data_IF_948810335720
#
_entry.id   IF_948810335720
#
_cell.length_a   1.000
_cell.length_b   1.000
_cell.length_c   1.000
_cell.angle_alpha   90.00
_cell.angle_beta   90.00
_cell.angle_gamma   90.00
#
_symmetry.space_group_name_H-M   'P 1'
#
loop_
_entity.id
_entity.type
_entity.pdbx_description
1 polymer ?
#
# COMPACT_ATOMS: atom_id res chain seq x y z
N UNK A 1 -14.73 8.36 -1.94
CA UNK A 1 -13.30 7.95 -2.28
C UNK A 1 -14.08 6.40 -1.88
N UNK A 2 -12.79 5.20 -2.86
CA UNK A 2 -12.85 3.92 -2.79
C UNK A 2 -11.22 3.73 -2.31
N UNK A 3 -11.26 2.74 -1.23
CA UNK A 3 -9.64 2.55 -0.86
C UNK A 3 -8.86 0.87 -1.51
N UNK A 4 -7.86 1.60 -2.01
CA UNK A 4 -7.48 -0.22 -2.80
C UNK A 4 -6.03 -0.37 -2.06
N UNK A 5 -6.17 -1.62 -0.96
CA UNK A 5 -5.04 -1.70 0.03
C UNK A 5 -5.17 -0.72 1.13
N UNK A 6 -5.80 -0.69 2.30
CA UNK A 6 -5.65 0.59 3.07
C UNK A 6 -4.29 0.14 4.19
N UNK A 7 -3.78 1.06 4.69
CA UNK A 7 -2.52 0.71 5.45
C UNK A 7 -2.87 -0.09 6.48
N UNK A 8 -3.76 -0.43 6.79
CA UNK A 8 -3.84 -1.35 8.40
C UNK A 8 -3.53 -2.69 8.01
N UNK A 9 -4.87 -3.31 6.72
CA UNK A 9 -4.87 -4.55 6.65
C UNK A 9 -4.70 -5.21 5.23
N UNK A 10 -4.90 -3.97 4.13
CA UNK A 10 -4.65 -4.33 2.67
C UNK A 10 -5.67 -4.36 2.34
N UNK A 11 -7.05 -4.13 2.59
CA UNK A 11 -8.16 -4.51 2.37
C UNK A 11 -8.95 -3.40 1.22
N UNK A 12 -9.62 -3.92 0.17
CA UNK A 12 -9.80 -3.23 -0.81
C UNK A 12 -11.64 -2.95 -0.87
N UNK A 13 -11.89 -2.55 -0.94
CA UNK A 13 -13.39 -1.41 -0.88
C UNK A 13 -13.96 -2.33 -2.23
N UNK A 14 -15.33 -2.38 -2.30
CA UNK A 14 -16.08 -2.52 -3.66
C UNK A 14 -15.83 -1.61 -4.68
N UNK A 15 -14.70 -1.41 -4.95
CA UNK A 15 -14.51 -0.24 -6.35
C UNK A 15 -15.63 -0.07 -7.36
N UNK A 16 -16.06 -1.58 -8.03
CA UNK A 16 -16.82 -1.67 -9.23
C UNK A 16 -18.64 -1.00 -8.52
N UNK A 17 -18.72 -1.21 -7.00
CA UNK A 17 -19.52 -1.01 -6.92
C UNK A 17 -19.94 0.84 -6.50
N UNK A 18 -19.06 0.98 -5.76
CA UNK A 18 -18.49 2.72 -5.93
C UNK A 18 -18.65 3.31 -7.03
N UNK A 19 -18.08 2.59 -7.98
CA UNK A 19 -17.72 3.12 -9.74
C UNK A 19 -19.37 3.41 -10.15
N UNK A 20 -20.06 2.49 -9.72
CA UNK A 20 -21.50 2.64 -10.39
C UNK A 20 -22.56 3.70 -9.72
N UNK A 21 -22.24 4.08 -8.03
CA UNK A 21 -22.87 4.91 -7.12
C UNK A 21 -22.75 6.03 -7.66
N UNK A 22 -21.12 6.54 -8.02
CA UNK A 22 -20.84 7.59 -8.15
C UNK A 22 -21.01 7.97 -9.57
N UNK A 23 -21.29 7.11 -10.46
CA UNK A 23 -22.06 7.48 -11.91
C UNK A 23 -23.32 8.02 -11.80
N UNK A 24 -23.91 6.93 -11.53
CA UNK A 24 -25.76 7.68 -10.87
C UNK A 24 -25.68 8.90 -10.40
N UNK A 25 -24.83 9.12 -9.37
CA UNK A 25 -24.85 10.35 -8.52
C UNK A 25 -24.13 11.35 -9.03
N UNK A 26 -23.59 11.13 -10.39
CA UNK A 26 -22.30 12.38 -10.83
C UNK A 26 -21.86 13.14 -9.75
N UNK A 27 -21.18 11.78 -8.85
CA UNK A 27 -19.90 12.31 -8.18
C UNK A 27 -18.79 11.84 -8.74
N UNK A 28 -18.01 12.74 -8.18
CA UNK A 28 -15.86 12.46 -8.83
C UNK A 28 -15.70 11.12 -7.95
N UNK A 29 -15.41 9.90 -8.77
CA UNK A 29 -14.54 8.76 -7.72
C UNK A 29 -13.35 9.00 -7.69
N UNK A 30 -12.76 9.05 -6.71
CA UNK A 30 -11.43 8.92 -6.32
C UNK A 30 -11.22 7.51 -5.97
N UNK A 31 -9.37 7.28 -6.09
CA UNK A 31 -9.07 5.99 -5.80
C UNK A 31 -8.33 6.26 -4.99
N UNK A 32 -7.82 5.73 -3.70
CA UNK A 32 -6.69 5.97 -2.93
C UNK A 32 -5.90 4.63 -2.65
N UNK A 33 -4.95 4.60 -3.97
CA UNK A 33 -4.64 3.35 -4.03
C UNK A 33 -2.78 3.30 -3.53
N UNK A 34 -2.69 3.97 -2.74
CA UNK A 34 -1.49 4.88 -2.52
C UNK A 34 -0.18 3.07 -2.30
N UNK A 35 -1.07 2.21 -1.78
CA UNK A 35 0.22 0.72 -1.52
C UNK A 35 -0.89 -0.42 -2.94
N UNK A 36 -2.00 -0.79 -3.11
CA UNK A 36 -2.20 -1.71 -3.38
C UNK A 36 -2.59 -1.66 -4.94
N UNK A 37 -2.41 -0.32 -5.69
CA UNK A 37 -2.18 -0.24 -7.21
C UNK A 37 -1.38 -1.07 -7.94
N UNK A 38 -0.55 -1.40 -7.37
CA UNK A 38 0.65 -2.30 -8.05
C UNK A 38 0.18 -4.01 -8.30
N UNK A 39 -0.87 -4.38 -7.73
CA UNK A 39 -1.56 -5.58 -7.40
C UNK A 39 -2.25 -5.70 -8.81
N UNK A 40 -2.37 -4.67 -9.34
CA UNK A 40 -2.99 -4.86 -11.24
C UNK A 40 -1.95 -5.64 -11.80
N UNK A 41 -0.78 -5.36 -11.86
CA UNK A 41 0.56 -6.21 -12.11
C UNK A 41 -0.05 -7.29 -12.06
N UNK A 42 -0.46 -8.08 -11.11
CA UNK A 42 -0.16 -9.78 -10.44
C UNK A 42 -1.57 -10.50 -11.34
N UNK A 43 -1.73 -11.12 -12.16
CA UNK A 43 -2.60 -11.70 -12.50
C UNK A 43 -3.70 -11.94 -11.26
N UNK A 44 -3.22 -12.67 -10.15
CA UNK A 44 -3.83 -13.26 -9.31
C UNK A 44 -4.97 -12.34 -7.93
N UNK A 45 -3.93 -11.15 -7.96
CA UNK A 45 -4.58 -9.99 -7.22
C UNK A 45 -5.39 -9.21 -8.05
N UNK A 46 -5.09 -9.03 -9.62
CA UNK A 46 -6.04 -8.39 -10.38
C UNK A 46 -7.29 -7.93 -10.18
N UNK A 47 -7.90 -9.41 -9.50
CA UNK A 47 -9.30 -9.37 -9.71
C UNK A 47 -9.83 -8.75 -8.11
N UNK A 48 -9.17 -8.18 -7.73
CA UNK A 48 -9.59 -7.31 -6.40
C UNK A 48 -9.67 -5.99 -6.59
N UNK A 49 -9.08 -5.23 -7.68
CA UNK A 49 -9.17 -4.14 -8.04
C UNK A 49 -10.41 -3.81 -9.15
N UNK A 50 -11.28 -4.78 -9.34
CA UNK A 50 -12.27 -4.62 -10.52
C UNK A 50 -12.69 -3.25 -10.24
N UNK A 51 -13.25 -2.30 -11.63
CA UNK A 51 -13.83 -1.47 -11.28
C UNK A 51 -12.25 0.12 -11.24
N UNK A 52 -11.52 0.05 -10.51
CA UNK A 52 -10.64 0.43 -10.77
C UNK A 52 -10.48 2.10 -12.41
N UNK A 53 -10.75 0.59 -13.10
CA UNK A 53 -10.58 1.04 -14.47
C UNK A 53 -12.20 2.81 -14.68
N UNK A 54 -12.86 3.44 -14.20
CA UNK A 54 -13.56 3.91 -13.46
C UNK A 54 -13.56 5.16 -12.91
N UNK A 55 -11.95 5.08 -12.32
CA UNK A 55 -12.13 6.28 -11.05
C UNK A 55 -12.07 7.31 -12.09
N UNK A 56 -12.42 8.60 -11.66
CA UNK A 56 -11.80 10.32 -12.28
C UNK A 56 -10.56 10.39 -11.53
N UNK A 57 -10.01 9.84 -10.53
CA UNK A 57 -8.78 9.97 -10.58
C UNK A 57 -8.13 8.60 -9.57
N UNK A 58 -7.08 8.58 -9.15
CA UNK A 58 -6.43 7.29 -8.76
C UNK A 58 -4.73 8.02 -8.30
N UNK A 59 -4.85 7.92 -7.18
CA UNK A 59 -3.16 8.24 -6.23
C UNK A 59 -2.61 6.36 -5.89
N UNK A 60 -1.35 6.81 -6.26
CA UNK A 60 -0.41 5.51 -5.66
C UNK A 60 1.14 5.79 -5.70
N UNK A 61 1.78 5.11 -5.50
CA UNK A 61 3.50 5.32 -4.68
C UNK A 61 3.96 4.19 -5.24
N UNK A 62 4.83 4.53 -6.52
CA UNK A 62 6.16 3.79 -6.86
C UNK A 62 6.85 3.04 -5.88
N UNK A 63 7.24 4.14 -4.79
CA UNK A 63 8.26 3.50 -3.75
C UNK A 63 7.81 3.09 -2.70
N UNK A 64 6.86 2.31 -2.65
CA UNK A 64 6.07 1.33 -1.90
C UNK A 64 5.98 -0.04 -3.03
N UNK A 65 5.32 -0.60 -3.61
CA UNK A 65 5.81 -1.67 -3.87
C UNK A 65 5.97 -2.19 -5.03
N UNK A 66 6.82 -0.64 -5.80
CA UNK A 66 7.27 -0.55 -6.99
C UNK A 66 8.72 -1.02 -7.07
N UNK A 67 9.28 -1.03 -5.74
CA UNK A 67 10.34 -0.79 -5.40
C UNK A 67 11.54 0.62 -5.56
N UNK A 68 10.99 1.21 -5.99
CA UNK A 68 11.51 2.88 -6.77
C UNK A 68 11.71 3.32 -5.12
N UNK A 69 13.18 4.59 -5.29
CA UNK A 69 13.99 5.01 -4.01
C UNK A 69 12.77 6.10 -3.92
N UNK A 70 12.75 6.13 -2.41
CA UNK A 70 11.77 6.90 -2.07
C UNK A 70 12.29 8.54 -2.84
N UNK A 71 11.20 9.48 -3.37
CA UNK A 71 9.88 9.48 -3.18
C UNK A 71 9.79 9.29 -4.42
N UNK A 72 8.45 8.80 -4.79
CA UNK A 72 7.77 8.62 -6.01
C UNK A 72 6.56 8.57 -6.11
N UNK A 73 5.50 9.57 -5.40
CA UNK A 73 3.96 9.36 -5.47
C UNK A 73 3.31 9.76 -6.71
N UNK A 74 2.36 9.06 -7.42
CA UNK A 74 2.12 9.40 -8.58
C UNK A 74 0.50 9.67 -8.58
N UNK A 75 -0.09 10.33 -9.18
CA UNK A 75 -1.65 10.93 -9.28
C UNK A 75 -2.19 10.60 -10.61
N UNK A 76 -3.07 9.79 -11.00
CA UNK A 76 -3.60 9.68 -12.35
C UNK A 76 -5.04 10.44 -12.26
N UNK A 77 -5.14 11.48 -13.31
CA UNK A 77 -6.09 12.21 -13.06
C UNK A 77 -6.94 11.61 -14.96
N UNK A 78 -8.29 11.57 -15.41
CA UNK A 78 -8.82 11.08 -15.88
C UNK A 78 -9.17 12.67 -16.63
N UNK A 79 -9.77 13.20 -16.60
CA UNK A 79 -9.85 14.96 -17.17
C UNK A 79 -8.86 15.69 -17.04
N UNK A 80 -7.31 15.59 -18.21
CA UNK A 80 -6.70 16.68 -18.05
C UNK A 80 -7.02 18.01 -18.15
N UNK A 81 -8.00 18.02 -18.46
CA UNK A 81 -8.73 20.07 -18.61
C UNK A 81 -8.90 20.23 -17.35
N UNK A 82 -9.39 19.30 -16.58
CA UNK A 82 -9.72 20.00 -14.84
C UNK A 82 -8.95 19.72 -14.12
N UNK A 83 -8.11 19.10 -14.51
CA UNK A 83 -6.54 18.41 -13.64
C UNK A 83 -6.15 19.96 -13.85
N UNK A 84 -5.74 20.54 -14.66
CA UNK A 84 -4.89 21.17 -15.01
C UNK A 84 -5.71 22.80 -14.55
N UNK A 85 -7.07 22.86 -14.74
CA UNK A 85 -8.17 24.04 -14.12
C UNK A 85 -7.92 24.10 -12.57
N UNK A 86 -7.79 22.93 -12.27
CA UNK A 86 -7.07 22.64 -10.60
C UNK A 86 -6.04 23.20 -9.96
N UNK A 87 -4.94 23.32 -10.97
CA UNK A 87 -3.51 23.47 -10.56
C UNK A 87 -2.93 24.66 -11.17
N UNK A 88 -3.45 25.01 -12.42
CA UNK A 88 -2.87 25.64 -13.20
C UNK A 88 -2.88 27.24 -12.31
N UNK A 89 -1.84 28.37 -12.52
CA UNK A 89 -1.47 29.15 -11.96
C UNK A 89 -1.19 30.48 -13.09
N UNK A 90 -2.06 31.50 -13.06
CA UNK A 90 -2.05 32.59 -13.85
C UNK A 90 -1.15 33.69 -13.38
N UNK A 91 0.57 33.64 -13.07
CA UNK A 91 0.89 34.73 -12.66
C UNK A 91 1.39 35.48 -13.87
N UNK A 92 1.51 36.71 -13.89
CA UNK A 92 2.60 37.13 -14.70
C UNK A 92 4.25 37.11 -15.15
N UNK A 93 4.80 36.71 -14.54
CA UNK A 93 6.05 36.38 -15.13
C UNK A 93 6.09 34.80 -15.30
N UNK A 94 5.28 34.12 -15.47
CA UNK A 94 4.72 32.57 -15.68
C UNK A 94 4.25 32.59 -16.98
N UNK A 95 3.53 33.76 -17.69
CA UNK A 95 2.85 33.80 -18.57
C UNK A 95 3.28 33.12 -20.01
N UNK A 96 2.55 32.31 -20.63
CA UNK A 96 2.06 31.32 -21.60
C UNK A 96 2.57 32.20 -23.10
N UNK A 97 3.19 32.21 -23.70
CA UNK A 97 3.61 33.02 -25.39
C UNK A 97 3.41 31.74 -26.29
N UNK A 98 2.79 32.46 -27.42
CA UNK A 98 2.94 31.09 -28.51
C UNK A 98 4.18 31.09 -29.55
N UNK A 99 4.91 31.65 -29.24
CA UNK A 99 6.36 31.32 -29.42
C UNK A 99 7.85 31.62 -28.65
N UNK A 100 8.70 31.04 -28.69
CA UNK A 100 9.57 30.95 -27.82
C UNK A 100 9.80 30.30 -26.98
N UNK A 101 10.91 30.35 -25.84
CA UNK A 101 11.16 29.35 -24.97
C UNK A 101 9.61 29.04 -23.95
N UNK A 102 9.24 30.14 -23.65
CA UNK A 102 7.53 30.47 -23.19
C UNK A 102 5.96 29.75 -23.76
N UNK A 103 6.59 29.29 -24.93
CA UNK A 103 5.57 28.25 -25.90
C UNK A 103 5.53 26.37 -25.29
N UNK A 104 4.07 26.38 -25.51
CA UNK A 104 4.14 25.38 -25.29
C UNK A 104 2.95 25.23 -23.91
N UNK A 105 2.59 23.77 -24.18
CA UNK A 105 1.51 23.54 -23.71
C UNK A 105 1.13 21.72 -23.48
N UNK A 106 1.12 21.35 -21.99
CA UNK A 106 0.83 21.80 -20.53
C UNK A 106 2.31 21.87 -19.96
N UNK A 107 2.93 22.50 -19.15
CA UNK A 107 4.06 22.43 -18.29
C UNK A 107 3.35 21.55 -17.15
N UNK A 108 4.31 20.80 -16.64
CA UNK A 108 4.79 19.46 -15.41
C UNK A 108 3.75 20.85 -14.13
N UNK A 109 3.96 22.42 -14.37
CA UNK A 109 3.62 22.74 -13.38
C UNK A 109 2.02 22.78 -13.35
N UNK A 110 1.88 22.72 -14.72
CA UNK A 110 -0.11 23.25 -14.71
C UNK A 110 -0.60 21.88 -13.87
N UNK A 111 -0.17 20.68 -13.31
CA UNK A 111 -0.87 19.81 -12.71
C UNK A 111 -0.35 19.47 -11.31
N UNK A 112 0.13 20.11 -10.64
CA UNK A 112 0.40 19.87 -9.07
C UNK A 112 1.11 21.05 -8.66
N UNK A 113 1.15 21.23 -7.07
CA UNK A 113 1.36 22.55 -6.10
C UNK A 113 2.98 23.07 -6.83
N UNK A 114 3.59 22.23 -7.23
CA UNK A 114 5.31 22.35 -7.15
C UNK A 114 5.57 23.33 -8.55
N UNK A 115 6.03 24.17 -8.59
CA UNK A 115 6.52 24.58 -9.59
C UNK A 115 8.34 24.19 -10.44
N UNK A 116 8.94 24.16 -8.82
CA UNK A 116 9.99 23.32 -9.54
C UNK A 116 10.02 22.44 -8.36
N UNK A 117 10.47 20.92 -9.46
CA UNK A 117 10.38 19.69 -8.74
C UNK A 117 11.97 18.78 -9.30
N UNK A 118 12.27 18.18 -8.49
CA UNK A 118 13.16 17.23 -9.10
C UNK A 118 12.44 15.81 -9.60
N UNK A 119 13.36 15.22 -10.97
CA UNK A 119 12.71 14.43 -11.78
C UNK A 119 12.45 13.37 -11.46
N UNK A 120 11.54 13.21 -10.71
CA UNK A 120 10.99 11.58 -9.96
C UNK A 120 10.69 10.80 -10.86
N UNK A 121 9.95 10.57 -11.80
CA UNK A 121 10.14 10.09 -13.52
C UNK A 121 10.87 9.54 -13.88
N UNK A 122 11.94 9.81 -13.49
CA UNK A 122 13.33 9.26 -14.15
C UNK A 122 13.84 7.77 -13.74
N UNK A 123 14.08 7.53 -12.64
CA UNK A 123 14.25 6.94 -11.52
C UNK A 123 12.58 5.58 -11.81
N UNK A 124 11.55 6.40 -11.68
CA UNK A 124 10.84 5.29 -12.21
C UNK A 124 10.54 4.84 -13.22
N UNK A 125 10.78 5.13 -14.74
CA UNK A 125 11.03 4.98 -16.10
C UNK A 125 12.33 3.83 -16.13
N UNK A 126 13.55 4.26 -15.60
CA UNK A 126 14.57 3.23 -15.46
C UNK A 126 14.31 1.79 -14.38
N UNK A 127 13.46 1.88 -13.64
CA UNK A 127 13.23 0.60 -12.72
C UNK A 127 12.09 -0.24 -13.73
N UNK A 128 11.72 0.31 -14.31
CA UNK A 128 10.36 -0.30 -15.76
C UNK A 128 11.72 -0.55 -16.59
N UNK A 129 12.13 -0.29 -17.10
CA UNK A 129 13.00 -0.01 -18.28
C UNK A 129 14.18 -1.62 -18.04
N UNK A 130 14.18 -1.34 -17.06
CA UNK A 130 15.06 -2.66 -16.13
C UNK A 130 14.21 -3.58 -15.78
N UNK A 131 13.80 -3.76 -14.71
CA UNK A 131 12.62 -5.10 -15.01
C UNK A 131 11.68 -5.67 -15.14
N UNK A 132 10.67 -4.18 -15.93
CA UNK A 132 9.20 -4.87 -16.87
C UNK A 132 8.48 -5.10 -15.59
N UNK A 133 6.97 -4.80 -16.35
CA UNK A 133 5.77 -4.89 -15.24
C UNK A 133 5.72 -6.40 -14.94
N UNK A 134 6.51 -7.46 -15.39
CA UNK A 134 5.71 -8.79 -15.36
C UNK A 134 6.88 -9.25 -13.76
N UNK A 135 8.08 -8.80 -13.96
CA UNK A 135 9.29 -8.73 -12.71
C UNK A 135 8.72 -8.10 -11.64
N UNK A 136 8.03 -6.88 -11.43
CA UNK A 136 6.98 -6.20 -11.03
C UNK A 136 5.84 -6.95 -10.01
N UNK A 137 5.04 -7.82 -11.30
CA UNK A 137 4.18 -8.24 -11.17
C UNK A 137 4.45 -9.69 -9.56
N UNK A 138 5.14 -10.52 -10.20
CA UNK A 138 6.23 -11.58 -9.62
C UNK A 138 6.68 -11.27 -8.28
N UNK A 139 6.94 -10.16 -8.14
CA UNK A 139 6.82 -9.61 -6.53
C UNK A 139 6.04 -9.11 -5.62
N UNK A 140 4.85 -8.95 -6.77
CA UNK A 140 3.93 -8.55 -5.71
C UNK A 140 2.93 -9.92 -5.08
N UNK A 141 2.57 -10.95 -6.44
CA UNK A 141 2.34 -11.94 -6.55
C UNK A 141 2.71 -13.16 -5.08
N UNK A 142 4.44 -12.80 -5.05
CA UNK A 142 5.41 -13.65 -3.72
C UNK A 142 5.09 -12.60 -2.33
N UNK A 143 4.77 -11.29 -2.25
CA UNK A 143 4.54 -10.79 -1.18
C UNK A 143 3.16 -11.56 -0.50
N UNK A 144 2.02 -11.05 -1.31
CA UNK A 144 0.69 -11.85 -1.30
C UNK A 144 0.99 -13.08 -1.08
N UNK A 145 1.64 -14.38 -1.75
CA UNK A 145 1.56 -15.36 -1.64
C UNK A 145 1.83 -15.71 0.30
N UNK A 146 3.20 -15.01 0.66
CA UNK A 146 3.95 -14.99 1.96
C UNK A 146 3.15 -14.72 3.08
N UNK A 147 2.01 -13.48 2.64
CA UNK A 147 0.97 -13.53 3.78
C UNK A 147 -0.27 -14.67 3.68
N UNK A 148 -0.28 -14.98 2.74
CA UNK A 148 -1.43 -16.62 2.74
C UNK A 148 -0.54 -17.88 3.47
N UNK A 149 0.57 -17.52 3.65
CA UNK A 149 1.43 -19.01 4.19
C UNK A 149 1.61 -18.37 5.95
N UNK A 150 1.55 -16.92 6.13
CA UNK A 150 1.68 -16.47 7.36
C UNK A 150 -0.11 -16.64 8.15
N UNK A 151 -1.07 -16.58 7.05
CA UNK A 151 -2.34 -16.60 7.80
C UNK A 151 -2.29 -18.08 8.13
N UNK A 152 -2.05 -18.89 7.11
CA UNK A 152 -2.17 -20.30 7.57
C UNK A 152 -1.44 -21.06 8.61
N UNK A 153 0.14 -20.12 8.97
CA UNK A 153 0.43 -20.78 10.06
C UNK A 153 -0.28 -20.01 11.19
N UNK A 154 -0.75 -19.07 11.38
CA UNK A 154 -1.10 -17.97 12.46
C UNK A 154 -2.28 -19.19 12.76
N UNK A 155 -3.27 -19.62 11.75
CA UNK A 155 -4.65 -20.28 12.02
C UNK A 155 -4.72 -21.67 12.47
N UNK A 156 -3.39 -22.16 12.83
CA UNK A 156 -2.85 -23.33 13.51
C UNK A 156 -2.36 -23.25 14.86
N UNK A 157 -1.78 -22.47 15.14
CA UNK A 157 -1.76 -21.85 16.51
C UNK A 157 -2.76 -21.41 17.54
N UNK A 158 -2.58 -22.48 18.43
CA UNK A 158 -4.61 -21.92 19.52
C UNK A 158 -4.06 -20.98 20.38
N UNK A 159 -2.15 -20.24 20.52
CA UNK A 159 -2.16 -18.92 20.96
C UNK A 159 -2.46 -17.80 20.37
N UNK A 160 -2.54 -17.78 18.93
CA UNK A 160 -3.00 -17.05 17.85
C UNK A 160 -4.20 -16.32 17.60
N UNK A 161 -4.71 -15.68 17.20
CA UNK A 161 -5.81 -15.37 16.90
C UNK A 161 -5.69 -14.13 15.62
N UNK A 162 -6.28 -14.63 14.44
CA UNK A 162 -6.19 -13.46 13.35
C UNK A 162 -7.29 -12.53 13.67
N UNK A 163 -7.15 -11.47 13.36
CA UNK A 163 -7.74 -10.30 13.42
C UNK A 163 -8.35 -9.57 12.04
N UNK A 164 -8.22 -9.87 11.53
CA UNK A 164 -8.79 -9.40 9.83
C UNK A 164 -8.31 -10.64 8.91
N UNK A 165 -9.31 -10.66 7.85
CA UNK A 165 -8.64 -11.56 6.77
C UNK A 165 -7.72 -10.60 5.64
N UNK A 166 -7.00 -11.65 5.13
CA UNK A 166 -5.59 -11.26 4.50
C UNK A 166 -6.33 -11.00 2.72
N UNK A 167 -6.39 -9.55 2.66
CA UNK A 167 -6.63 -9.77 1.21
C UNK A 167 -4.96 -9.45 0.13
N UNK A 168 -4.56 -8.91 0.69
CA UNK A 168 -3.27 -8.67 -0.40
C UNK A 168 -1.61 -9.44 0.71
N UNK A 169 -1.04 -8.37 0.75
CA UNK A 169 0.43 -8.73 1.44
C UNK A 169 0.60 -8.50 3.36
N UNK A 170 -0.55 -7.99 4.15
CA UNK A 170 -0.89 -7.71 5.88
C UNK A 170 -1.72 -8.93 6.02
N UNK A 171 -0.94 -9.22 7.31
CA UNK A 171 -1.14 -9.94 8.03
C UNK A 171 -1.40 -9.17 9.71
N UNK A 172 -2.81 -9.37 10.14
CA UNK A 172 -3.00 -8.80 11.56
C UNK A 172 -3.77 -9.75 12.14
N UNK A 173 -2.81 -10.28 13.38
CA UNK A 173 -2.60 -10.99 14.45
C UNK A 173 -2.19 -10.69 15.57
N UNK A 174 -2.78 -11.62 16.75
CA UNK A 174 -2.19 -11.08 18.28
C UNK A 174 -1.82 -12.73 18.54
N UNK A 175 -1.28 -12.66 19.86
CA UNK A 175 -0.85 -13.44 21.01
C UNK A 175 -2.21 -13.20 22.01
N UNK A 176 -2.54 -14.79 22.28
CA UNK A 176 -3.90 -14.47 23.00
C UNK A 176 -3.00 -15.42 24.40
N UNK A 177 -3.47 -15.12 26.08
CA UNK A 177 -3.39 -15.54 26.89
C UNK A 177 -4.39 -15.45 27.85
N UNK A 178 -4.41 -16.14 28.87
CA UNK A 178 -5.47 -16.13 29.83
C UNK A 178 -5.01 -15.26 30.98
N UNK A 179 -5.87 -14.65 31.90
CA UNK A 179 -6.15 -13.48 32.51
C UNK A 179 -4.52 -12.47 32.45
N UNK A 180 -4.32 -12.24 31.15
CA UNK A 180 -3.44 -11.18 30.51
C UNK A 180 -4.21 -10.03 29.78
N UNK A 181 -3.99 -8.66 29.95
CA UNK A 181 -4.20 -7.66 29.55
C UNK A 181 -3.19 -7.66 27.62
N UNK A 182 -4.55 -8.38 26.78
CA UNK A 182 -4.03 -8.52 25.67
C UNK A 182 -3.25 -7.29 24.68
N UNK A 183 -3.89 -6.61 24.90
CA UNK A 183 -3.51 -5.24 24.20
C UNK A 183 -1.76 -5.02 24.80
N UNK A 184 -1.83 -4.91 25.95
CA UNK A 184 -0.39 -4.35 26.39
C UNK A 184 0.81 -5.30 26.07
N UNK A 185 0.23 -6.93 25.89
CA UNK A 185 1.20 -8.11 26.13
C UNK A 185 1.47 -8.14 24.56
N UNK A 186 0.60 -7.52 23.46
CA UNK A 186 0.99 -7.35 22.13
C UNK A 186 2.07 -6.48 21.92
N UNK A 187 2.09 -5.54 22.42
CA UNK A 187 2.54 -4.29 22.69
C UNK A 187 3.94 -4.86 23.18
N UNK A 188 4.06 -5.33 23.77
CA UNK A 188 5.49 -5.58 24.67
C UNK A 188 6.22 -6.32 24.06
N UNK A 189 5.25 -8.03 23.08
CA UNK A 189 5.69 -8.67 22.33
C UNK A 189 6.69 -7.98 20.50
N UNK A 190 5.85 -7.40 20.48
CA UNK A 190 6.52 -6.67 19.36
C UNK A 190 8.08 -5.67 19.79
N UNK A 191 8.05 -5.24 20.90
CA UNK A 191 8.90 -4.41 20.85
C UNK A 191 9.77 -5.29 21.53
N UNK A 192 10.11 -6.32 22.09
CA UNK A 192 11.16 -7.86 22.09
C UNK A 192 11.34 -7.87 21.11
N UNK A 193 10.39 -8.29 19.91
CA UNK A 193 10.55 -8.63 18.70
C UNK A 193 12.02 -7.41 18.16
N UNK A 194 11.53 -6.10 17.79
CA UNK A 194 12.24 -5.69 17.71
C UNK A 194 13.55 -5.32 18.61
N UNK A 195 13.75 -5.29 19.40
CA UNK A 195 15.04 -5.19 20.36
C UNK A 195 16.02 -6.43 20.04
N UNK A 196 14.96 -7.96 20.42
CA UNK A 196 16.33 -8.74 19.69
C UNK A 196 17.02 -9.09 18.19
N UNK A 197 16.25 -8.19 17.60
CA UNK A 197 16.97 -7.83 15.90
C UNK A 197 16.02 -9.12 15.13
N UNK A 198 15.44 -9.86 15.51
CA UNK A 198 14.88 -11.29 14.96
C UNK A 198 14.21 -10.54 13.70
N UNK A 199 13.14 -9.67 13.99
CA UNK A 199 11.98 -9.38 13.06
C UNK A 199 11.04 -7.80 13.35
N UNK A 200 11.21 -7.48 12.21
CA UNK A 200 10.26 -5.76 12.46
C UNK A 200 9.31 -5.81 12.12
N UNK A 201 7.90 -6.11 13.48
CA UNK A 201 6.82 -6.02 12.70
C UNK A 201 6.46 -4.58 13.62
N UNK A 202 5.34 -4.41 13.04
CA UNK A 202 4.66 -3.00 13.48
C UNK A 202 3.15 -3.46 14.45
N UNK A 203 2.21 -2.04 15.09
CA UNK A 203 1.01 -2.42 15.97
C UNK A 203 0.05 -1.23 14.60
N UNK A 204 -0.99 -2.15 14.99
CA UNK A 204 -2.17 -1.25 14.57
C UNK A 204 -3.43 -1.86 15.60
N UNK A 205 -4.74 -0.77 15.21
CA UNK A 205 -5.68 -1.15 16.02
C UNK A 205 -7.02 -1.92 15.18
N UNK A 206 -7.51 -3.00 15.39
CA UNK A 206 -8.76 -3.83 14.73
C UNK A 206 -9.92 -3.59 15.74
N UNK A 207 -10.62 -2.62 15.58
CA UNK A 207 -11.74 -2.33 16.83
C UNK A 207 -10.86 -1.98 18.39
N UNK A 208 -11.18 -2.64 19.20
CA UNK A 208 -10.25 -2.22 20.75
C UNK A 208 -9.52 -3.35 20.66
N UNK A 209 -8.90 -4.08 19.64
CA UNK A 209 -7.97 -5.15 19.90
C UNK A 209 -6.36 -4.69 19.32
N UNK A 210 -5.49 -4.63 19.91
CA UNK A 210 -4.11 -3.83 19.28
C UNK A 210 -3.87 -5.81 18.52
N UNK A 211 -3.59 -5.26 17.39
CA UNK A 211 -2.63 -6.66 16.40
C UNK A 211 -1.61 -6.53 16.32
N UNK A 212 -0.26 -7.63 16.22
CA UNK A 212 0.72 -7.35 15.94
C UNK A 212 0.57 -7.15 14.04
N UNK A 213 1.11 -6.13 13.29
CA UNK A 213 0.93 -6.10 11.81
C UNK A 213 2.15 -6.10 11.05
N UNK A 214 2.05 -7.62 10.25
CA UNK A 214 3.17 -7.69 9.45
C UNK A 214 2.67 -7.51 8.12
N UNK A 215 3.42 -6.24 7.37
CA UNK A 215 3.45 -6.02 6.00
C UNK A 215 4.53 -6.28 5.42
N UNK A 216 4.61 -7.55 4.44
CA UNK A 216 5.08 -8.26 3.48
C UNK A 216 5.61 -7.63 2.67
N UNK A 217 6.23 -6.29 2.26
CA UNK A 217 6.97 -5.46 1.57
C UNK A 217 8.00 -5.81 0.57
N UNK A 218 8.87 -6.42 1.45
CA UNK A 218 10.55 -6.63 0.99
C UNK A 218 10.89 -7.90 0.11
N UNK A 219 10.64 -7.68 -0.84
CA UNK A 219 11.27 -8.72 -2.19
C UNK A 219 12.48 -9.45 -2.00
N UNK A 220 12.67 -9.49 -0.95
CA UNK A 220 13.82 -10.31 -0.34
C UNK A 220 13.13 -11.83 0.93
N UNK A 221 12.08 -11.36 0.80
CA UNK A 221 11.39 -11.96 2.18
C UNK A 221 11.08 -13.55 1.74
N UNK A 222 11.45 -14.71 2.47
CA UNK A 222 11.42 -15.78 2.73
C UNK A 222 10.59 -16.62 3.26
N UNK A 223 9.84 -17.59 3.05
CA UNK A 223 8.89 -18.70 3.81
C UNK A 223 9.67 -19.27 4.51
N UNK A 224 11.20 -19.13 5.13
CA UNK A 224 11.72 -19.46 6.53
C UNK A 224 12.13 -17.91 7.01
N UNK A 225 11.99 -16.58 7.16
CA UNK A 225 11.83 -15.41 7.71
C UNK A 225 10.20 -15.25 8.15
N UNK A 226 9.10 -15.86 7.82
CA UNK A 226 8.19 -16.34 7.90
C UNK A 226 7.61 -17.03 8.93
N UNK A 227 8.61 -18.09 8.89
CA UNK A 227 8.68 -18.97 10.29
C UNK A 227 9.69 -18.75 11.50
N UNK A 228 10.39 -18.22 11.00
CA UNK A 228 10.80 -17.53 11.90
C UNK A 228 10.23 -16.07 12.66
N UNK A 229 9.52 -15.65 12.03
CA UNK A 229 8.77 -14.59 12.63
C UNK A 229 7.75 -15.14 13.63
N UNK A 230 7.22 -16.22 13.13
CA UNK A 230 5.83 -16.24 13.88
C UNK A 230 6.53 -17.68 15.42
N UNK A 231 7.88 -18.28 14.88
CA UNK A 231 8.27 -18.93 16.10
C UNK A 231 8.56 -17.39 17.11
N UNK A 232 9.22 -16.44 16.54
CA UNK A 232 9.82 -15.56 17.66
C UNK A 232 8.77 -15.05 18.40
N UNK A 233 7.41 -14.38 17.92
CA UNK A 233 6.29 -14.15 18.33
C UNK A 233 5.49 -15.21 19.65
N UNK A 234 5.54 -16.20 19.20
CA UNK A 234 4.81 -17.55 19.87
C UNK A 234 6.34 -17.59 21.63
N UNK A 235 7.54 -17.67 21.19
CA UNK A 235 8.16 -17.47 22.34
C UNK A 235 8.51 -16.49 23.08
N UNK A 236 8.55 -15.42 22.66
CA UNK A 236 8.35 -14.05 23.17
C UNK A 236 7.34 -13.77 24.20
N UNK A 237 5.71 -14.37 23.45
CA UNK A 237 4.50 -14.24 24.13
C UNK A 237 4.62 -15.01 25.00
N UNK A 238 5.31 -16.50 24.94
CA UNK A 238 4.89 -17.26 26.19
C UNK A 238 5.72 -16.91 27.66
N UNK A 239 6.76 -16.62 27.04
CA UNK A 239 8.07 -15.85 27.61
C UNK A 239 7.28 -14.57 28.66
N UNK A 240 6.21 -13.86 28.13
CA UNK A 240 5.47 -12.62 28.74
C UNK A 240 4.47 -12.64 29.24
N UNK A 241 3.71 -13.88 28.77
CA UNK A 241 2.39 -14.69 29.76
C UNK A 241 2.98 -15.42 31.04
N UNK A 242 3.99 -16.18 31.34
CA UNK A 242 4.44 -16.81 32.31
C UNK A 242 4.62 -15.91 33.45
#
# INVERSE_FOLDING_TARGET
>A
IGSAGTVDTGAVDDLAGIARLCAAEALWFHIDAAFGALAMLSPAQRPLLDGMDKADSLAFDFHKWAQVPYDAGCVLVRDGAAHAEAFASHVDYLKREKRGLAAGHPWPTDFGPDLSRGFRALKVWMTLKVYGADKLGQVVARSCALAGELEALVAREAELELLSPVALNIVCFRYIASDKELNRLNIDIVIALQESGIAVASTTNIGDKLAIRAALVNHRTTPEDIRILLAAVLDIGRGLAA
#
